data_IF_134071339671
#
_entry.id   IF_134071339671
#
_cell.length_a   1.000
_cell.length_b   1.000
_cell.length_c   1.000
_cell.angle_alpha   90.00
_cell.angle_beta   90.00
_cell.angle_gamma   90.00
#
_symmetry.space_group_name_H-M   'P 1'
#
loop_
_entity.id
_entity.type
_entity.pdbx_description
1 polymer ?
#
# COMPACT_ATOMS: atom_id res chain seq x y z
N UNK A 1 -3.62 14.38 -19.07
CA UNK A 1 -5.04 14.03 -18.12
C UNK A 1 -3.66 14.19 -16.71
N UNK A 2 -3.00 13.41 -16.64
CA UNK A 2 -2.56 13.06 -15.17
C UNK A 2 -2.26 14.90 -14.25
N UNK A 3 -1.65 15.80 -15.18
CA UNK A 3 -1.37 16.86 -14.25
C UNK A 3 -2.90 17.90 -13.57
N UNK A 4 -3.89 17.62 -14.56
CA UNK A 4 -5.13 17.84 -14.19
C UNK A 4 -5.75 17.34 -13.01
N UNK A 5 -5.50 15.65 -12.71
CA UNK A 5 -5.75 14.83 -11.27
C UNK A 5 -4.68 15.51 -10.64
N UNK A 6 -3.54 16.06 -10.66
CA UNK A 6 -2.38 15.97 -9.54
C UNK A 6 -2.73 17.56 -8.78
N UNK A 7 -2.89 18.39 -9.69
CA UNK A 7 -3.80 19.68 -9.16
C UNK A 7 -4.67 19.65 -8.74
N UNK A 8 -5.98 18.79 -8.51
CA UNK A 8 -7.16 18.25 -8.11
C UNK A 8 -6.75 18.35 -6.86
N UNK A 9 -5.91 16.78 -6.79
CA UNK A 9 -5.92 16.82 -5.63
C UNK A 9 -5.01 17.03 -4.81
N UNK A 10 -3.79 17.89 -5.26
CA UNK A 10 -3.04 18.92 -4.19
C UNK A 10 -4.17 20.06 -4.24
N UNK A 11 -4.78 20.48 -4.40
CA UNK A 11 -5.73 21.67 -3.77
C UNK A 11 -7.10 21.25 -3.12
N UNK A 12 -7.18 19.92 -3.08
CA UNK A 12 -8.42 19.25 -2.52
C UNK A 12 -8.08 18.90 -0.94
N UNK A 13 -8.92 19.17 0.03
CA UNK A 13 -8.60 18.80 1.68
C UNK A 13 -8.03 17.61 1.44
N UNK A 14 -7.00 17.47 2.67
CA UNK A 14 -6.20 16.59 2.81
C UNK A 14 -7.00 15.19 3.52
N UNK A 15 -8.22 15.29 4.07
CA UNK A 15 -8.86 14.49 4.73
C UNK A 15 -9.30 13.18 4.05
N UNK A 16 -9.70 14.54 2.57
CA UNK A 16 -10.90 13.81 1.58
C UNK A 16 -9.68 13.00 0.91
N UNK A 17 -8.25 13.83 0.46
CA UNK A 17 -8.07 12.57 -0.22
C UNK A 17 -6.82 11.32 0.54
N UNK A 18 -6.81 11.05 1.76
CA UNK A 18 -6.63 10.08 2.64
C UNK A 18 -7.97 9.35 1.94
N UNK A 19 -9.22 9.74 2.17
CA UNK A 19 -10.14 8.96 1.52
C UNK A 19 -10.41 8.20 0.26
N UNK A 20 -9.82 9.58 -0.20
CA UNK A 20 -9.73 9.21 -1.83
C UNK A 20 -8.62 7.61 -2.37
N UNK A 21 -7.19 7.61 -1.47
CA UNK A 21 -6.54 6.48 -1.65
C UNK A 21 -6.91 5.66 -0.83
N UNK A 22 -7.81 5.86 -0.01
CA UNK A 22 -8.27 4.46 0.80
C UNK A 22 -8.98 3.90 0.15
N UNK A 23 -10.04 4.30 -0.63
CA UNK A 23 -11.60 3.71 -1.06
C UNK A 23 -10.70 3.00 -2.53
N UNK A 24 -9.04 3.74 -2.83
CA UNK A 24 -8.92 3.45 -4.25
C UNK A 24 -8.14 1.97 -3.78
N UNK A 25 -7.53 1.95 -3.06
CA UNK A 25 -6.66 0.49 -2.46
C UNK A 25 -7.70 -0.37 -2.38
N UNK A 26 -8.90 -0.49 -1.77
CA UNK A 26 -9.96 -1.01 -1.16
C UNK A 26 -10.38 -1.25 -2.55
N UNK A 27 -10.69 -0.49 -3.20
CA UNK A 27 -11.36 -0.86 -4.76
C UNK A 27 -10.62 -1.66 -5.53
N UNK A 28 -9.31 -1.78 -5.77
CA UNK A 28 -8.34 -2.22 -6.30
C UNK A 28 -8.23 -3.93 -5.79
N UNK A 29 -8.39 -4.28 -4.05
CA UNK A 29 -8.22 -4.96 -3.35
C UNK A 29 -9.52 -6.00 -3.60
N UNK A 30 -10.69 -5.46 -4.03
CA UNK A 30 -11.77 -6.39 -4.52
C UNK A 30 -11.50 -6.79 -5.52
N UNK A 31 -11.46 -5.81 -6.68
CA UNK A 31 -10.82 -6.32 -8.23
C UNK A 31 -10.02 -7.22 -8.15
N UNK A 32 -8.99 -7.20 -7.52
CA UNK A 32 -7.90 -8.11 -7.66
C UNK A 32 -8.45 -9.78 -6.87
N UNK A 33 -9.05 -9.55 -5.77
CA UNK A 33 -10.32 -10.90 -5.48
C UNK A 33 -10.91 -11.50 -6.57
N UNK A 34 -12.03 -10.73 -7.16
CA UNK A 34 -12.38 -10.89 -7.96
C UNK A 34 -11.98 -11.81 -9.56
N UNK A 35 -10.78 -11.35 -9.62
CA UNK A 35 -9.90 -11.96 -11.03
C UNK A 35 -9.22 -13.25 -10.66
N UNK A 36 -8.57 -13.18 -9.05
CA UNK A 36 -8.62 -14.78 -8.16
C UNK A 36 -9.47 -15.63 -8.36
N UNK A 37 -10.71 -15.30 -8.42
CA UNK A 37 -11.37 -16.41 -8.52
C UNK A 37 -12.24 -15.92 -9.73
N UNK A 38 -12.55 -15.19 -10.32
CA UNK A 38 -12.09 -15.73 -12.43
C UNK A 38 -11.35 -16.70 -13.15
N UNK A 39 -10.05 -16.53 -12.40
CA UNK A 39 -8.89 -17.21 -12.66
C UNK A 39 -8.62 -18.47 -12.20
N UNK A 40 -9.12 -19.21 -11.14
CA UNK A 40 -9.19 -20.15 -9.98
C UNK A 40 -7.70 -20.04 -9.93
N UNK A 41 -6.99 -19.00 -8.88
CA UNK A 41 -5.90 -19.09 -8.94
C UNK A 41 -6.02 -19.05 -7.19
N UNK A 42 -5.44 -20.40 -6.65
CA UNK A 42 -5.57 -20.11 -5.06
C UNK A 42 -4.49 -19.49 -4.10
N UNK A 43 -5.06 -18.29 -3.85
CA UNK A 43 -3.82 -17.55 -2.97
C UNK A 43 -3.74 -18.12 -1.48
N UNK A 44 -2.45 -18.26 -0.84
CA UNK A 44 -2.22 -18.60 0.02
C UNK A 44 -1.77 -17.17 0.91
N UNK A 45 -2.58 -17.06 1.93
CA UNK A 45 -2.17 -15.48 2.92
C UNK A 45 -1.09 -16.53 3.58
N UNK A 46 -0.26 -16.78 3.39
CA UNK A 46 0.62 -17.42 4.74
C UNK A 46 1.07 -16.28 6.14
N UNK A 47 0.74 -15.10 5.66
CA UNK A 47 1.80 -14.20 6.60
C UNK A 47 1.21 -14.10 7.79
N UNK A 48 0.17 -14.44 8.29
CA UNK A 48 -0.12 -14.61 9.65
C UNK A 48 -0.15 -15.51 10.68
N UNK A 49 0.49 -16.49 10.52
CA UNK A 49 0.52 -17.63 11.14
C UNK A 49 2.26 -17.27 11.52
N UNK A 50 3.14 -15.84 11.52
CA UNK A 50 3.96 -15.78 12.10
C UNK A 50 3.97 -14.89 13.44
N UNK A 51 2.67 -14.98 13.89
CA UNK A 51 2.22 -13.93 14.86
C UNK A 51 2.15 -15.01 16.15
N UNK A 52 2.32 -14.57 17.12
CA UNK A 52 1.64 -15.24 18.60
C UNK A 52 0.57 -15.22 18.84
N UNK A 53 -0.04 -13.72 18.59
CA UNK A 53 -1.30 -12.85 19.16
C UNK A 53 -2.04 -11.74 18.19
N UNK A 54 -2.94 -11.85 18.65
CA UNK A 54 -4.13 -10.50 17.79
C UNK A 54 -3.36 -9.34 18.10
N UNK A 55 -2.74 -9.34 19.17
CA UNK A 55 -1.94 -7.94 19.80
C UNK A 55 -0.82 -7.85 19.05
N UNK A 56 0.58 -8.66 18.57
CA UNK A 56 1.15 -8.49 17.88
C UNK A 56 1.00 -8.51 16.48
N UNK A 57 0.04 -9.04 16.10
CA UNK A 57 -0.44 -9.02 14.40
C UNK A 57 -0.29 -7.46 14.38
N UNK A 58 -1.27 -6.71 15.56
CA UNK A 58 -1.77 -5.37 15.64
C UNK A 58 -0.39 -4.40 15.85
N UNK A 59 0.51 -4.61 16.39
CA UNK A 59 1.93 -3.81 16.90
C UNK A 59 2.53 -3.92 15.72
N UNK A 60 3.18 -5.59 15.11
CA UNK A 60 3.63 -4.96 14.27
C UNK A 60 3.04 -5.29 12.76
N UNK A 61 2.58 -5.39 12.26
CA UNK A 61 1.32 -5.00 10.79
C UNK A 61 0.88 -3.43 11.00
N UNK A 62 0.01 -3.28 11.81
CA UNK A 62 -0.52 -2.01 11.90
C UNK A 62 0.07 -0.53 12.39
N UNK A 63 1.13 -1.08 13.56
CA UNK A 63 2.21 0.29 13.70
C UNK A 63 3.57 -0.03 13.20
N UNK A 64 4.47 -0.60 13.52
CA UNK A 64 5.60 -0.60 12.96
C UNK A 64 6.09 -1.25 11.20
N UNK A 65 5.39 -1.70 10.93
CA UNK A 65 5.45 -2.17 9.71
C UNK A 65 5.37 -1.05 8.39
N UNK A 66 4.10 -0.45 8.92
CA UNK A 66 3.68 0.91 8.02
C UNK A 66 5.08 2.49 8.31
N UNK A 67 5.32 2.11 9.28
CA UNK A 67 6.29 3.29 9.85
C UNK A 67 8.00 3.02 9.26
N UNK A 68 8.50 1.75 9.12
CA UNK A 68 9.31 1.42 8.90
C UNK A 68 9.32 1.17 7.48
N UNK A 69 8.52 0.90 6.81
CA UNK A 69 8.08 0.30 5.15
C UNK A 69 8.14 1.95 4.01
N UNK A 70 7.51 2.64 5.38
CA UNK A 70 6.87 4.49 4.48
C UNK A 70 8.66 5.00 4.70
N UNK A 71 9.16 4.67 5.78
CA UNK A 71 10.75 5.04 5.73
C UNK A 71 11.45 5.20 4.56
N UNK A 72 11.86 3.67 4.84
CA UNK A 72 12.66 2.68 3.49
C UNK A 72 12.04 2.85 2.07
N UNK A 73 10.88 2.52 1.95
CA UNK A 73 10.57 2.44 0.37
C UNK A 73 10.40 3.85 -0.08
N UNK A 74 9.93 4.93 1.03
CA UNK A 74 8.90 6.00 0.62
C UNK A 74 9.93 7.22 0.49
N UNK A 75 10.37 7.59 2.21
CA UNK A 75 11.33 8.68 2.30
C UNK A 75 12.16 8.66 1.62
N UNK A 76 13.50 7.37 1.70
CA UNK A 76 14.62 7.38 1.58
C UNK A 76 14.69 7.45 -0.26
N UNK A 77 13.83 7.27 -0.73
CA UNK A 77 13.80 7.38 -2.07
C UNK A 77 13.50 8.48 -2.75
N UNK A 78 12.03 9.57 -2.32
CA UNK A 78 11.86 10.71 -2.29
C UNK A 78 13.45 11.49 -1.95
N UNK A 79 13.71 11.34 -0.56
CA UNK A 79 14.71 12.04 -0.08
C UNK A 79 16.21 11.59 -1.20
N UNK A 80 16.92 10.86 -1.29
CA UNK A 80 17.77 11.02 -2.23
C UNK A 80 17.84 10.80 -3.36
N UNK A 81 16.58 10.47 -4.25
CA UNK A 81 16.83 10.52 -5.92
C UNK A 81 15.70 11.32 -6.12
N UNK A 82 15.27 12.26 -5.59
CA UNK A 82 14.42 13.53 -5.84
C UNK A 82 15.24 14.86 -6.99
N UNK A 83 16.76 14.97 -6.54
CA UNK A 83 17.77 15.37 -7.28
C UNK A 83 17.92 14.94 -8.35
N UNK A 84 18.01 13.58 -8.31
CA UNK A 84 18.59 12.78 -10.10
C UNK A 84 17.65 12.26 -10.82
N UNK A 85 16.01 12.02 -10.49
CA UNK A 85 15.17 11.13 -11.14
C UNK A 85 13.52 12.59 -10.94
N UNK A 86 13.19 12.45 -11.77
CA UNK A 86 12.08 12.69 -12.19
C UNK A 86 11.03 11.51 -11.07
N UNK A 87 10.14 12.22 -10.63
CA UNK A 87 8.81 11.89 -9.23
C UNK A 87 8.21 10.20 -9.73
N UNK A 88 7.91 9.96 -11.07
CA UNK A 88 7.38 8.98 -11.71
C UNK A 88 8.10 7.86 -11.99
N UNK A 89 9.60 7.91 -12.17
CA UNK A 89 10.93 6.88 -11.89
C UNK A 89 10.75 6.59 -10.28
N UNK A 90 10.84 7.47 -9.06
CA UNK A 90 10.84 7.13 -8.15
C UNK A 90 10.07 6.14 -7.41
N UNK A 91 8.51 6.67 -8.13
CA UNK A 91 7.58 5.88 -7.55
C UNK A 91 7.71 4.34 -7.93
N UNK A 92 8.15 4.42 -9.06
CA UNK A 92 7.66 3.01 -9.98
C UNK A 92 9.43 2.55 -8.67
N UNK A 93 10.27 2.61 -8.94
CA UNK A 93 11.42 2.29 -8.21
C UNK A 93 11.06 1.89 -6.46
N UNK A 94 10.40 2.77 -6.26
CA UNK A 94 10.28 2.86 -4.38
C UNK A 94 9.18 1.43 -4.69
N UNK A 95 8.25 1.61 -5.26
CA UNK A 95 7.25 0.38 -5.69
C UNK A 95 7.41 -1.32 -5.72
N UNK A 96 8.38 -1.09 -6.86
CA UNK A 96 9.26 -2.37 -7.49
C UNK A 96 10.05 -2.79 -6.19
N UNK A 97 10.56 -2.18 -5.39
CA UNK A 97 11.44 -2.32 -4.39
C UNK A 97 10.71 -2.82 -3.22
N UNK A 98 9.77 -2.58 -3.05
CA UNK A 98 8.64 -2.26 -2.08
C UNK A 98 7.98 -4.39 -2.15
N UNK A 99 7.34 -4.22 -3.25
CA UNK A 99 6.90 -5.43 -3.73
C UNK A 99 7.94 -7.11 -4.10
N UNK A 100 9.10 -6.58 -3.84
CA UNK A 100 10.11 -7.46 -4.25
C UNK A 100 10.67 -7.93 -2.83
N UNK A 101 10.45 -7.06 -1.73
CA UNK A 101 10.56 -7.60 -0.19
C UNK A 101 9.42 -8.32 0.35
N UNK A 102 8.36 -8.10 -0.08
CA UNK A 102 7.26 -8.82 -0.32
C UNK A 102 6.84 -10.03 -1.07
N UNK A 103 7.88 -10.52 -1.28
CA UNK A 103 7.85 -11.75 -2.52
C UNK A 103 7.93 -12.92 -1.65
N UNK A 104 6.14 -13.11 -1.95
CA UNK A 104 5.95 -14.52 -1.04
C UNK A 104 6.92 -15.82 -1.18
N UNK A 105 6.97 -16.26 -0.56
CA UNK A 105 7.60 -17.91 -0.27
C UNK A 105 7.22 -19.06 -1.56
N UNK A 106 5.97 -18.48 -1.80
CA UNK A 106 5.28 -19.78 -2.66
C UNK A 106 5.29 -18.95 -4.17
N UNK A 107 6.02 -17.98 -4.49
CA UNK A 107 6.81 -17.05 -5.87
C UNK A 107 5.44 -16.83 -6.46
N UNK A 108 4.46 -16.58 -5.69
CA UNK A 108 2.88 -15.90 -5.82
C UNK A 108 2.85 -14.48 -7.07
N UNK A 109 3.74 -14.55 -8.52
CA UNK A 109 3.24 -13.16 -9.24
C UNK A 109 2.58 -12.42 -9.29
N UNK A 110 1.09 -13.27 -9.02
CA UNK A 110 -0.01 -12.27 -8.65
C UNK A 110 -0.09 -11.45 -7.32
N UNK A 111 0.46 -12.31 -6.54
CA UNK A 111 0.09 -11.86 -5.06
C UNK A 111 1.23 -10.29 -4.85
N UNK A 112 2.63 -10.58 -5.46
CA UNK A 112 3.71 -9.40 -6.14
C UNK A 112 2.97 -8.52 -6.79
N UNK A 113 2.16 -8.50 -7.62
CA UNK A 113 1.62 -7.56 -8.42
C UNK A 113 0.92 -6.81 -7.96
N UNK A 114 -0.04 -7.69 -7.02
CA UNK A 114 -0.82 -6.50 -5.99
C UNK A 114 -0.41 -5.88 -5.30
N UNK A 115 1.18 -6.06 -4.29
CA UNK A 115 1.90 -5.31 -3.37
C UNK A 115 2.63 -4.70 -4.12
N UNK A 116 3.12 -4.50 -5.45
CA UNK A 116 3.54 -3.51 -6.29
C UNK A 116 2.36 -2.48 -6.29
N UNK A 117 1.46 -2.88 -7.24
CA UNK A 117 0.16 -2.00 -7.27
C UNK A 117 -0.12 -0.98 -6.29
N UNK A 118 -0.35 -1.45 -4.53
CA UNK A 118 -0.32 -0.57 -3.73
C UNK A 118 0.75 -0.34 -3.46
N UNK A 119 2.05 -0.22 -3.68
CA UNK A 119 3.17 0.39 -3.41
C UNK A 119 3.39 1.47 -4.52
N UNK A 120 2.84 1.11 -5.87
CA UNK A 120 2.49 2.93 -6.80
C UNK A 120 1.67 3.23 -6.31
N UNK A 121 0.53 2.89 -5.39
CA UNK A 121 -0.59 4.35 -5.07
C UNK A 121 -0.17 4.73 -3.87
N UNK A 122 0.82 3.89 -2.44
CA UNK A 122 1.26 4.83 -1.70
C UNK A 122 2.30 5.83 -1.94
N UNK A 123 3.62 5.36 -2.82
CA UNK A 123 4.38 5.82 -3.57
C UNK A 123 3.55 7.49 -4.06
N UNK A 124 2.33 7.25 -5.10
CA UNK A 124 2.09 8.61 -5.06
C UNK A 124 1.41 9.36 -4.47
N UNK A 125 0.63 8.63 -3.70
CA UNK A 125 0.04 9.69 -2.26
C UNK A 125 1.13 10.10 -1.34
N UNK A 126 2.45 9.62 -1.17
CA UNK A 126 3.45 9.94 -0.77
C UNK A 126 3.59 11.86 -1.45
N UNK A 127 3.92 11.80 -2.85
CA UNK A 127 4.11 12.89 -3.81
C UNK A 127 3.35 13.91 -3.64
N UNK A 128 2.03 13.28 -3.75
CA UNK A 128 0.70 14.45 -3.81
C UNK A 128 1.15 15.13 -2.11
N UNK A 129 1.15 14.26 -1.23
CA UNK A 129 1.19 15.09 0.45
C UNK A 129 2.64 15.66 0.75
N UNK A 130 3.31 15.45 0.07
CA UNK A 130 4.84 16.80 -0.26
C UNK A 130 4.34 17.83 -1.23
N UNK A 131 3.65 17.63 -2.14
CA UNK A 131 3.77 19.19 -3.01
C UNK A 131 2.20 19.72 -2.17
N UNK A 132 1.72 18.95 -1.57
CA UNK A 132 1.02 20.20 -0.42
C UNK A 132 1.89 20.39 0.76
N UNK A 133 2.87 20.25 1.20
CA UNK A 133 3.60 21.00 2.08
C UNK A 133 2.61 20.41 3.56
N UNK A 134 2.64 19.12 3.43
CA UNK A 134 1.94 18.79 4.42
C UNK A 134 2.93 17.13 4.61
N UNK A 135 3.09 16.92 5.83
CA UNK A 135 4.00 15.70 6.53
C UNK A 135 3.64 14.59 5.80
N UNK A 136 3.94 14.21 4.30
CA UNK A 136 3.81 13.63 3.59
C UNK A 136 4.07 11.61 4.30
N UNK A 137 5.04 11.65 5.18
CA UNK A 137 5.69 10.92 5.99
C UNK A 137 4.05 10.05 6.82
N UNK A 138 3.64 11.03 7.56
CA UNK A 138 2.91 10.66 8.79
C UNK A 138 1.39 9.92 7.63
N UNK A 139 0.87 10.73 6.85
CA UNK A 139 -0.35 10.84 5.83
C UNK A 139 -0.60 9.55 5.19
N UNK A 140 1.01 8.94 4.51
CA UNK A 140 1.05 8.02 4.16
C UNK A 140 0.74 6.92 5.31
N UNK A 141 1.83 7.05 6.35
CA UNK A 141 1.50 5.90 7.11
C UNK A 141 0.28 5.68 7.89
N UNK A 142 -0.24 6.79 8.10
CA UNK A 142 -1.92 6.52 8.39
C UNK A 142 -2.64 5.97 7.43
N UNK A 143 -2.60 5.99 6.52
CA UNK A 143 -3.35 5.31 5.18
C UNK A 143 -2.54 4.00 4.88
N UNK A 144 -1.42 3.75 5.29
CA UNK A 144 -1.06 2.46 5.05
C UNK A 144 -1.08 1.64 6.32
N UNK A 145 -1.21 2.19 7.24
CA UNK A 145 -1.84 1.12 8.70
C UNK A 145 -2.98 1.12 8.84
N UNK A 146 -3.74 2.10 8.28
CA UNK A 146 -5.29 2.05 8.32
C UNK A 146 -5.75 0.48 7.16
N UNK A 147 -4.98 0.70 6.03
CA UNK A 147 -5.23 -0.78 5.05
C UNK A 147 -4.80 -1.38 5.57
N UNK A 148 -4.09 -1.92 6.55
CA UNK A 148 -3.34 -3.19 7.00
C UNK A 148 -4.38 -3.71 8.02
N UNK A 149 -4.90 -2.44 9.02
CA UNK A 149 -6.03 -3.03 10.15
C UNK A 149 -7.32 -3.30 9.21
N UNK A 150 -8.10 -2.84 7.86
CA UNK A 150 -8.77 -3.24 6.75
C UNK A 150 -8.59 -4.69 7.22
N UNK A 151 -7.08 -4.98 6.34
CA UNK A 151 -6.72 -6.71 6.12
C UNK A 151 -7.00 -7.19 6.73
N UNK A 152 -6.39 -6.99 8.00
CA UNK A 152 -6.39 -8.45 9.17
C UNK A 152 -7.59 -8.19 9.87
N UNK A 153 -8.57 -7.08 9.63
CA UNK A 153 -10.04 -7.34 9.92
C UNK A 153 -11.13 -8.35 8.95
N UNK A 154 -10.47 -7.96 8.14
CA UNK A 154 -11.52 -8.72 7.06
C UNK A 154 -11.07 -10.47 6.77
N UNK A 155 -9.71 -10.52 7.75
CA UNK A 155 -9.21 -11.82 7.16
C UNK A 155 -10.16 -12.62 8.94
N UNK A 156 -9.76 -11.62 10.09
CA UNK A 156 -10.31 -12.49 11.23
C UNK A 156 -12.41 -12.24 11.29
N UNK A 157 -12.81 -11.35 10.73
CA UNK A 157 -14.04 -11.88 10.91
C UNK A 157 -15.21 -12.00 9.65
N UNK A 158 -14.56 -11.79 8.30
CA UNK A 158 -15.24 -13.09 7.63
C UNK A 158 -14.69 -13.98 7.38
N UNK A 159 -15.94 -14.56 7.24
CA UNK A 159 -15.79 -16.27 7.50
C UNK A 159 -14.81 -16.63 6.15
N UNK A 160 -13.51 -17.57 6.04
CA UNK A 160 -12.91 -17.89 4.66
C UNK A 160 -14.44 -18.49 4.26
N UNK A 161 -14.70 -18.30 3.07
CA UNK A 161 -15.91 -18.95 2.06
C UNK A 161 -14.98 -20.05 1.95
N UNK A 162 -15.62 -21.06 2.44
CA UNK A 162 -14.69 -22.22 1.91
C UNK A 162 -15.27 -22.77 0.77
N UNK A 163 -14.16 -22.68 -0.09
CA UNK A 163 -14.46 -23.73 -1.73
C UNK A 163 -13.37 -24.42 -1.56
#
# INVERSE_FOLDING_TARGET
>A
MIKKIENYLIKTGSNFVILIFVIFIFLISILYNILLQLFTIKSKVDSIQFYDSILEIFIFAVVLAPVIETFIFLYLFFHFLKTKLNSRYIIFLSALCFSLIHFPKNFSVTETLNVFIVGLILAYAYKIFSYKNKPAFWYVVAIHAFINLIGIMTHFFLPEVSS
#
